data_IF_600147886236
#
_entry.id   IF_600147886236
#
_cell.length_a   1.000
_cell.length_b   1.000
_cell.length_c   1.000
_cell.angle_alpha   90.00
_cell.angle_beta   90.00
_cell.angle_gamma   90.00
#
_symmetry.space_group_name_H-M   'P 1'
#
loop_
_entity.id
_entity.type
_entity.pdbx_description
1 polymer ?
#
# COMPACT_ATOMS: atom_id res chain seq x y z
N UNK A 1 -30.26 42.71 -28.72
CA UNK A 1 -29.07 42.94 -27.86
C UNK A 1 -28.44 41.69 -26.76
N UNK A 2 -27.62 41.40 -27.14
CA UNK A 2 -26.78 40.32 -26.49
C UNK A 2 -26.07 40.56 -24.93
N UNK A 3 -25.88 40.47 -23.85
CA UNK A 3 -25.06 40.08 -22.47
C UNK A 3 -25.30 39.22 -21.59
N UNK A 4 -24.72 38.08 -21.72
CA UNK A 4 -22.80 37.69 -21.19
C UNK A 4 -22.73 38.10 -20.07
N UNK A 5 -22.60 37.18 -19.30
CA UNK A 5 -21.49 37.36 -18.08
C UNK A 5 -22.35 37.34 -16.55
N UNK A 6 -21.95 35.80 -15.90
CA UNK A 6 -20.57 34.98 -15.94
C UNK A 6 -20.96 33.97 -14.91
N UNK A 7 -20.31 32.75 -15.29
CA UNK A 7 -20.08 31.86 -14.05
C UNK A 7 -19.82 32.10 -12.97
N UNK A 8 -20.27 32.17 -11.67
CA UNK A 8 -20.02 32.23 -10.39
C UNK A 8 -18.83 30.91 -10.35
N UNK A 9 -17.49 31.25 -10.57
CA UNK A 9 -16.43 30.04 -10.32
C UNK A 9 -16.55 29.56 -8.35
N UNK A 10 -17.83 28.46 -7.99
CA UNK A 10 -17.49 28.36 -6.55
C UNK A 10 -16.15 27.84 -6.61
N UNK A 11 -14.80 28.47 -5.70
CA UNK A 11 -13.46 28.32 -5.57
C UNK A 11 -13.64 27.42 -4.00
N UNK A 12 -13.86 26.44 -4.27
CA UNK A 12 -13.83 25.03 -3.35
C UNK A 12 -12.47 25.89 -2.16
N UNK A 13 -12.12 26.71 -1.10
CA UNK A 13 -10.81 26.54 -0.62
C UNK A 13 -11.04 25.51 0.37
N UNK A 14 -10.04 24.87 -0.58
CA UNK A 14 -9.29 23.45 0.66
C UNK A 14 -7.99 24.01 1.23
N UNK A 15 -8.81 25.12 2.73
CA UNK A 15 -7.90 24.71 3.83
C UNK A 15 -7.28 23.56 4.14
N UNK A 16 -6.41 23.36 4.11
CA UNK A 16 -5.23 22.27 4.24
C UNK A 16 -4.85 22.47 5.91
N UNK A 17 -5.45 21.92 6.98
CA UNK A 17 -4.98 21.45 8.09
C UNK A 17 -5.54 19.89 8.11
N UNK A 18 -4.15 19.65 8.52
CA UNK A 18 -3.82 18.28 8.46
C UNK A 18 -4.09 17.86 10.33
N UNK A 19 -5.03 17.56 10.48
CA UNK A 19 -5.35 16.84 11.84
C UNK A 19 -6.31 15.68 11.23
N UNK A 20 -5.01 14.13 11.47
CA UNK A 20 -5.57 13.15 10.91
C UNK A 20 -7.11 12.49 11.54
N UNK A 21 -8.57 12.42 11.14
CA UNK A 21 -9.66 12.52 11.99
C UNK A 21 -9.26 11.21 12.06
N UNK A 22 -10.32 11.40 13.35
CA UNK A 22 -10.48 9.81 14.07
C UNK A 22 -11.25 8.65 13.34
N UNK A 23 -10.50 7.49 13.32
CA UNK A 23 -11.03 6.41 12.33
C UNK A 23 -12.13 6.37 12.27
N UNK A 24 -13.22 6.50 13.45
CA UNK A 24 -14.43 6.37 13.82
C UNK A 24 -15.25 7.18 12.72
N UNK A 25 -14.88 8.72 12.23
CA UNK A 25 -15.57 9.87 11.97
C UNK A 25 -15.14 9.21 10.13
N UNK A 26 -14.68 9.07 9.78
CA UNK A 26 -13.99 8.73 8.47
C UNK A 26 -14.12 7.44 8.06
N UNK A 27 -14.66 6.33 8.89
CA UNK A 27 -15.61 5.42 8.35
C UNK A 27 -16.90 5.52 8.13
N UNK A 28 -17.67 6.80 8.89
CA UNK A 28 -18.93 7.38 9.47
C UNK A 28 -19.46 8.10 8.20
N UNK A 29 -18.27 9.03 7.82
CA UNK A 29 -18.32 9.94 6.66
C UNK A 29 -18.41 8.91 5.21
N UNK A 30 -17.69 7.95 5.19
CA UNK A 30 -17.90 6.81 4.04
C UNK A 30 -18.79 6.36 4.22
N UNK A 31 -19.89 6.03 4.78
CA UNK A 31 -21.18 4.78 4.78
C UNK A 31 -21.95 5.92 4.63
N UNK A 32 -21.85 7.40 4.88
CA UNK A 32 -22.61 8.16 4.79
C UNK A 32 -22.60 8.71 3.18
N UNK A 33 -21.71 8.51 2.62
CA UNK A 33 -21.50 8.94 1.04
C UNK A 33 -22.10 7.86 0.27
N UNK A 34 -22.01 6.26 1.04
CA UNK A 34 -22.03 5.24 0.02
C UNK A 34 -23.60 5.47 0.12
N UNK A 35 -24.37 6.02 1.41
CA UNK A 35 -25.48 5.86 1.35
C UNK A 35 -26.47 6.46 0.12
N UNK A 36 -25.68 7.75 -0.14
CA UNK A 36 -25.91 8.76 -1.63
C UNK A 36 -25.76 8.50 -2.57
N UNK A 37 -25.27 7.37 -2.60
CA UNK A 37 -25.19 6.70 -4.31
C UNK A 37 -26.27 5.72 -4.63
N UNK A 38 -26.69 6.03 -5.86
CA UNK A 38 -27.79 5.06 -6.80
C UNK A 38 -27.37 3.55 -6.37
N UNK A 39 -28.51 2.66 -6.07
CA UNK A 39 -28.60 1.60 -6.01
C UNK A 39 -27.48 0.83 -6.98
N UNK A 40 -27.74 1.26 -8.18
CA UNK A 40 -26.57 0.74 -9.45
C UNK A 40 -25.05 0.83 -8.57
N UNK A 41 -24.68 1.98 -8.55
CA UNK A 41 -23.83 2.33 -8.09
C UNK A 41 -22.99 1.63 -6.42
N UNK A 42 -24.17 1.46 -5.67
CA UNK A 42 -23.76 0.91 -4.43
C UNK A 42 -23.72 -0.47 -4.88
N UNK A 43 -24.40 -1.53 -5.82
CA UNK A 43 -24.49 -2.81 -6.18
C UNK A 43 -22.58 -2.85 -6.80
N UNK A 44 -22.68 -2.18 -7.96
CA UNK A 44 -21.01 -1.98 -8.46
C UNK A 44 -20.27 -2.50 -7.32
N UNK A 45 -20.00 -1.19 -6.76
CA UNK A 45 -18.92 -0.83 -4.94
C UNK A 45 -19.25 -2.07 -4.76
N UNK A 46 -19.94 -2.72 -4.15
CA UNK A 46 -20.20 -3.96 -3.53
C UNK A 46 -19.03 -5.33 -4.32
N UNK A 47 -19.75 -5.48 -5.48
CA UNK A 47 -19.02 -6.23 -6.39
C UNK A 47 -17.82 -6.22 -6.60
N UNK A 48 -16.83 -4.97 -6.88
CA UNK A 48 -15.61 -4.37 -6.71
C UNK A 48 -15.15 -4.92 -5.51
N UNK A 49 -15.49 -4.00 -4.15
CA UNK A 49 -15.10 -4.67 -2.95
C UNK A 49 -14.51 -6.71 -2.50
N UNK A 50 -16.41 -7.08 -2.72
CA UNK A 50 -16.22 -8.86 -3.21
C UNK A 50 -14.90 -9.25 -3.98
N UNK A 51 -14.52 -8.98 -5.11
CA UNK A 51 -13.17 -9.11 -6.03
C UNK A 51 -12.18 -8.71 -5.43
N UNK A 52 -12.19 -7.60 -4.98
CA UNK A 52 -10.68 -6.84 -4.23
C UNK A 52 -9.87 -7.04 -3.25
N UNK A 53 -11.45 -7.03 -2.14
CA UNK A 53 -11.39 -6.78 -0.74
C UNK A 53 -9.21 -7.54 -0.40
N UNK A 54 -9.18 -8.71 -0.49
CA UNK A 54 -8.28 -9.61 -0.18
C UNK A 54 -7.24 -8.96 -0.65
N UNK A 55 -6.84 -8.88 -2.13
CA UNK A 55 -5.96 -8.19 -2.46
C UNK A 55 -5.43 -6.92 -1.42
N UNK A 56 -5.97 -5.88 -1.31
CA UNK A 56 -6.60 -4.43 -0.88
C UNK A 56 -5.91 -5.03 0.93
N UNK A 57 -6.42 -5.82 1.96
CA UNK A 57 -5.94 -6.28 2.61
C UNK A 57 -4.83 -6.88 2.93
N UNK A 58 -4.29 -7.29 2.30
CA UNK A 58 -2.97 -7.77 2.19
C UNK A 58 -1.71 -6.82 1.66
N UNK A 59 -1.59 -6.36 0.88
CA UNK A 59 -1.56 -4.89 0.93
C UNK A 59 -1.34 -3.97 1.57
N UNK A 60 -2.09 -3.51 2.12
CA UNK A 60 -2.20 -3.20 3.37
C UNK A 60 -1.28 -3.32 4.53
N UNK A 61 -1.48 -5.02 4.77
CA UNK A 61 -0.58 -5.29 6.05
C UNK A 61 0.69 -5.78 5.58
N UNK A 62 1.13 -6.04 4.32
CA UNK A 62 2.53 -5.62 3.69
C UNK A 62 3.03 -4.13 4.09
N UNK A 63 2.32 -3.00 3.95
CA UNK A 63 2.58 -1.92 4.40
C UNK A 63 2.41 -1.28 5.76
N UNK A 64 1.80 -2.32 6.38
CA UNK A 64 2.35 -1.76 8.33
C UNK A 64 3.50 -3.04 8.20
N UNK A 65 3.89 -3.94 8.03
CA UNK A 65 5.14 -4.81 7.96
C UNK A 65 5.74 -3.69 7.64
N UNK A 66 6.47 -3.26 6.99
CA UNK A 66 7.26 -2.53 5.95
C UNK A 66 7.26 -1.00 7.08
N UNK A 67 6.47 -0.38 7.36
CA UNK A 67 6.62 0.32 8.32
C UNK A 67 6.83 -0.03 9.94
N UNK A 68 6.09 -1.06 10.60
CA UNK A 68 6.80 -1.19 11.61
C UNK A 68 8.35 -2.24 12.04
N UNK A 69 8.69 -2.20 10.73
CA UNK A 69 10.25 -3.17 10.54
C UNK A 69 10.14 -4.70 10.61
N UNK A 70 8.96 -5.11 10.74
CA UNK A 70 8.36 -6.81 10.70
C UNK A 70 8.35 -7.67 10.04
N UNK A 71 9.12 -7.44 8.40
CA UNK A 71 9.75 -7.91 7.09
C UNK A 71 9.12 -9.65 7.36
N UNK A 72 8.50 -10.24 6.95
CA UNK A 72 8.31 -12.00 6.22
C UNK A 72 9.13 -12.11 5.00
N UNK A 73 9.79 -13.42 5.07
CA UNK A 73 10.34 -13.81 3.39
C UNK A 73 9.37 -13.65 2.63
N UNK A 74 7.82 -13.36 2.51
CA UNK A 74 7.12 -13.59 1.96
C UNK A 74 7.09 -12.22 1.59
N UNK A 75 7.77 -11.18 2.27
CA UNK A 75 7.75 -9.58 1.34
C UNK A 75 9.05 -9.52 0.20
N UNK A 76 9.58 -10.67 -0.24
CA UNK A 76 10.83 -10.40 -0.75
C UNK A 76 10.14 -10.76 -1.81
N UNK A 77 10.98 -10.62 -3.34
CA UNK A 77 11.03 -11.28 -4.41
C UNK A 77 11.76 -12.67 -4.55
N UNK A 78 11.06 -13.52 -5.22
CA UNK A 78 11.56 -15.32 -5.29
C UNK A 78 13.24 -15.40 -5.59
N UNK A 79 13.74 -14.90 -5.95
CA UNK A 79 15.16 -14.56 -5.90
C UNK A 79 15.60 -14.88 -4.69
N UNK A 80 15.60 -13.41 -3.74
CA UNK A 80 15.51 -12.92 -2.26
C UNK A 80 15.24 -14.15 -1.39
N UNK A 81 13.60 -14.45 -1.51
CA UNK A 81 13.24 -16.09 -0.96
C UNK A 81 14.00 -17.16 -0.82
N UNK A 82 15.00 -17.44 -1.61
CA UNK A 82 15.18 -18.64 -1.94
C UNK A 82 16.80 -18.35 -1.82
N UNK A 83 17.91 -17.23 -1.72
CA UNK A 83 19.17 -16.79 -0.91
C UNK A 83 18.36 -16.83 0.35
N UNK A 84 17.62 -16.45 1.05
CA UNK A 84 17.26 -16.52 2.38
C UNK A 84 17.22 -17.99 2.57
N UNK A 85 16.47 -18.60 2.07
CA UNK A 85 16.28 -20.34 2.39
C UNK A 85 17.68 -21.08 2.39
N UNK A 86 18.41 -20.61 0.85
CA UNK A 86 19.46 -21.17 1.14
C UNK A 86 21.00 -21.07 2.55
N UNK A 87 20.46 -19.61 2.83
CA UNK A 87 20.95 -19.41 3.95
C UNK A 87 20.68 -20.32 5.55
N UNK A 88 19.36 -20.45 5.65
CA UNK A 88 18.84 -20.69 7.02
C UNK A 88 19.09 -22.65 6.56
N UNK A 89 19.18 -22.96 5.14
CA UNK A 89 19.54 -24.53 5.26
C UNK A 89 20.86 -24.82 5.00
N UNK A 90 22.09 -24.03 5.48
CA UNK A 90 23.25 -24.05 4.78
C UNK A 90 23.38 -24.74 3.45
N UNK A 91 22.56 -24.32 2.61
CA UNK A 91 22.66 -24.88 1.25
C UNK A 91 23.67 -23.71 0.11
N UNK A 92 24.45 -24.00 -0.88
CA UNK A 92 25.17 -22.99 -1.85
C UNK A 92 25.96 -21.73 -1.07
N UNK A 93 26.26 -22.22 0.26
CA UNK A 93 26.81 -21.21 0.87
C UNK A 93 28.54 -20.74 0.81
N UNK A 94 29.39 -19.98 0.37
CA UNK A 94 30.67 -19.79 0.09
C UNK A 94 31.07 -19.19 1.81
N UNK A 95 32.03 -20.19 2.34
CA UNK A 95 32.59 -19.41 3.61
C UNK A 95 33.93 -19.28 3.23
N UNK A 96 33.87 -17.82 3.85
CA UNK A 96 35.46 -17.06 3.75
C UNK A 96 35.82 -16.85 5.59
N UNK A 97 37.40 -17.02 4.78
CA UNK A 97 38.20 -17.06 6.49
C UNK A 97 38.43 -16.13 6.86
N UNK A 98 38.52 -15.31 5.96
CA UNK A 98 38.98 -13.82 6.38
C UNK A 98 38.25 -12.70 5.81
N UNK A 99 38.15 -11.30 5.50
CA UNK A 99 37.63 -10.54 5.09
C UNK A 99 38.81 -10.26 3.87
N UNK A 100 39.31 -10.35 3.86
CA UNK A 100 40.22 -10.39 2.90
C UNK A 100 39.92 -11.71 1.52
N UNK A 101 39.44 -12.67 2.32
CA UNK A 101 39.72 -13.67 1.31
C UNK A 101 37.74 -13.30 0.78
N UNK A 102 37.02 -12.61 1.49
CA UNK A 102 35.52 -12.55 0.97
C UNK A 102 35.86 -11.70 0.41
N UNK A 103 36.43 -10.37 -0.09
CA UNK A 103 36.60 -9.09 -0.90
C UNK A 103 36.69 -9.78 -2.41
N UNK A 104 38.28 -10.86 -2.14
CA UNK A 104 38.97 -11.39 -3.33
C UNK A 104 37.64 -12.50 -4.39
N UNK A 105 36.40 -12.82 -3.12
CA UNK A 105 35.74 -13.77 -3.73
C UNK A 105 34.50 -12.84 -4.48
N UNK A 106 34.66 -11.90 -3.77
CA UNK A 106 33.13 -10.89 -3.79
C UNK A 106 33.67 -9.65 -5.43
N UNK A 107 35.34 -9.89 -6.13
CA UNK A 107 35.83 -9.42 -6.78
C UNK A 107 35.64 -7.48 -6.67
N UNK A 108 35.53 -7.39 -5.37
CA UNK A 108 35.06 -5.74 -4.93
C UNK A 108 36.78 -5.36 -3.94
#
# INVERSE_FOLDING_TARGET
MSAVGGCQSATISINTVSQKQPMTKLIQETFEQIAQLSEEQQNALAIFLQKHLALILQQAEREKRIEENTYTINDFNEETQQAIINIEEQKNLTVCANKESLYNELGI
#
